data_IF_265078203494
#
_entry.id   IF_265078203494
#
_cell.length_a   1.000
_cell.length_b   1.000
_cell.length_c   1.000
_cell.angle_alpha   90.00
_cell.angle_beta   90.00
_cell.angle_gamma   90.00
#
_symmetry.space_group_name_H-M   'P 1'
#
loop_
_entity.id
_entity.type
_entity.pdbx_description
1 polymer ?
#
# COMPACT_ATOMS: atom_id res chain seq x y z
N UNK A 1 -2.25 19.26 7.89
CA UNK A 1 -2.23 18.62 9.28
C UNK A 1 -1.56 17.20 8.93
N UNK A 2 -1.51 16.60 8.04
CA UNK A 2 -0.91 15.39 8.34
C UNK A 2 1.08 15.68 8.29
N UNK A 3 1.15 16.61 7.33
CA UNK A 3 2.67 17.23 6.95
C UNK A 3 3.07 17.45 8.82
N UNK A 4 2.49 18.25 9.47
CA UNK A 4 3.13 18.30 10.77
C UNK A 4 2.71 17.12 11.43
N UNK A 5 2.31 16.07 11.24
CA UNK A 5 1.93 15.19 12.16
C UNK A 5 3.17 14.17 12.01
N UNK A 6 3.76 14.40 10.94
CA UNK A 6 4.64 13.18 9.84
C UNK A 6 6.08 13.52 10.88
N UNK A 7 6.19 14.48 11.29
CA UNK A 7 7.76 14.41 12.10
C UNK A 7 7.81 14.73 13.67
N UNK A 8 6.21 14.30 14.33
CA UNK A 8 5.98 14.40 15.42
C UNK A 8 6.11 12.39 15.23
N UNK A 9 5.28 11.67 14.47
CA UNK A 9 4.78 10.44 14.47
C UNK A 9 6.91 9.76 14.00
N UNK A 10 8.01 10.76 13.58
CA UNK A 10 9.23 10.14 13.76
C UNK A 10 9.82 10.14 14.63
N UNK A 11 9.07 10.98 15.43
CA UNK A 11 10.01 11.23 16.56
C UNK A 11 9.82 10.44 17.53
N UNK A 12 7.75 10.14 17.46
CA UNK A 12 8.08 8.91 18.28
C UNK A 12 8.13 7.13 18.13
N UNK A 13 8.72 7.26 17.21
CA UNK A 13 9.43 6.49 16.34
C UNK A 13 10.77 6.36 16.37
N UNK A 14 11.97 7.40 17.03
CA UNK A 14 13.09 7.36 17.80
C UNK A 14 13.82 7.58 16.44
N UNK A 15 13.22 8.95 15.73
CA UNK A 15 13.84 9.62 14.43
C UNK A 15 14.84 8.70 13.18
N UNK A 16 13.66 7.75 12.97
CA UNK A 16 14.15 6.84 12.30
C UNK A 16 14.33 7.24 10.46
N UNK A 17 15.55 7.32 9.83
CA UNK A 17 15.38 7.86 8.76
C UNK A 17 13.91 7.43 7.73
N UNK A 18 14.14 8.74 6.89
CA UNK A 18 12.58 8.76 6.27
C UNK A 18 12.82 8.16 4.33
N UNK A 19 13.43 7.18 4.73
CA UNK A 19 13.24 6.12 3.61
C UNK A 19 12.24 5.32 3.30
N UNK A 20 12.48 4.14 2.56
CA UNK A 20 11.74 3.26 1.88
C UNK A 20 12.33 1.98 2.63
N UNK A 21 11.49 1.19 3.65
CA UNK A 21 9.57 1.24 4.00
C UNK A 21 9.08 2.45 4.68
N UNK A 22 10.67 2.59 5.96
CA UNK A 22 10.06 3.57 7.06
C UNK A 22 9.17 5.06 6.51
N UNK A 23 9.32 5.44 5.62
CA UNK A 23 8.72 6.72 5.00
C UNK A 23 7.12 6.65 4.62
N UNK A 24 6.73 5.45 4.13
CA UNK A 24 5.84 5.22 4.13
C UNK A 24 5.13 4.62 5.43
N UNK A 25 5.65 4.07 6.17
CA UNK A 25 5.30 3.65 7.69
C UNK A 25 4.54 5.07 8.72
N UNK A 26 5.91 6.14 8.48
CA UNK A 26 5.62 7.33 9.57
C UNK A 26 4.23 7.98 8.61
N UNK A 27 4.12 8.00 7.06
CA UNK A 27 3.11 8.45 6.35
C UNK A 27 1.82 8.15 6.69
N UNK A 28 1.87 6.62 6.55
CA UNK A 28 0.51 6.11 7.30
C UNK A 28 0.13 6.29 8.26
N UNK A 29 0.66 6.55 9.44
CA UNK A 29 0.43 6.02 10.38
C UNK A 29 0.15 7.84 10.92
N UNK A 30 0.62 8.77 10.26
CA UNK A 30 0.36 10.23 10.78
C UNK A 30 -0.95 10.84 10.16
N UNK A 31 -1.08 10.14 8.89
CA UNK A 31 -2.66 9.84 8.17
C UNK A 31 -3.83 9.16 8.73
N UNK A 32 -3.95 8.18 9.40
CA UNK A 32 -4.27 7.50 10.30
C UNK A 32 -4.68 8.87 11.85
N UNK A 33 -3.64 9.67 12.22
CA UNK A 33 -4.18 9.74 13.43
C UNK A 33 -4.99 11.13 13.32
N UNK A 34 -4.77 11.70 11.92
CA UNK A 34 -5.31 13.05 11.20
C UNK A 34 -6.93 12.81 10.91
N UNK A 35 -6.75 11.65 10.11
CA UNK A 35 -8.08 11.06 9.95
C UNK A 35 -9.26 10.88 11.23
N UNK A 36 -8.52 9.62 12.24
CA UNK A 36 -8.84 9.67 13.02
C UNK A 36 -9.34 10.64 14.63
N UNK A 37 -8.94 12.12 14.22
CA UNK A 37 -8.68 12.89 15.17
C UNK A 37 -8.15 12.87 16.64
N UNK A 38 -7.21 11.50 16.90
CA UNK A 38 -6.46 11.81 17.75
C UNK A 38 -5.20 10.38 17.74
N UNK A 39 -3.97 11.03 18.26
CA UNK A 39 -2.63 10.33 17.60
C UNK A 39 -3.01 9.08 18.66
N UNK A 40 -2.53 7.98 17.32
CA UNK A 40 -2.30 6.61 17.91
C UNK A 40 -3.51 6.16 18.38
N UNK A 41 -4.68 6.30 18.28
CA UNK A 41 -5.94 5.97 18.49
C UNK A 41 -6.17 4.31 17.94
N UNK A 42 -5.84 4.25 16.44
CA UNK A 42 -5.33 2.91 16.03
C UNK A 42 -3.70 2.91 15.08
N UNK A 43 -2.94 1.99 15.60
CA UNK A 43 -1.72 2.13 15.53
C UNK A 43 -1.86 1.01 14.19
N UNK A 44 -0.63 1.40 13.11
CA UNK A 44 -0.84 0.44 12.09
C UNK A 44 0.65 -0.63 12.18
N UNK A 45 -0.02 -2.02 11.61
CA UNK A 45 0.89 -3.06 11.94
C UNK A 45 2.19 -2.75 11.61
N UNK A 46 2.62 -2.38 10.69
CA UNK A 46 4.33 -1.44 10.66
C UNK A 46 4.87 -1.04 11.56
N UNK A 47 4.23 0.14 11.76
CA UNK A 47 4.28 1.23 13.39
C UNK A 47 4.53 0.35 14.81
N UNK A 48 3.53 -0.80 14.64
CA UNK A 48 3.59 -1.62 15.84
C UNK A 48 4.89 -2.37 15.49
N UNK A 49 5.57 -3.34 14.61
CA UNK A 49 6.58 -3.81 13.89
C UNK A 49 8.03 -2.52 14.88
N UNK A 50 8.17 -1.64 14.18
CA UNK A 50 9.01 -0.46 14.42
C UNK A 50 9.25 -0.60 16.09
N UNK A 51 8.03 -0.38 16.79
CA UNK A 51 7.64 -0.73 18.21
C UNK A 51 8.28 -1.86 18.90
N UNK A 52 8.26 -2.95 18.31
CA UNK A 52 8.75 -4.38 18.61
C UNK A 52 10.06 -4.47 18.44
N UNK A 53 10.86 -3.47 17.25
CA UNK A 53 12.09 -4.04 17.29
C UNK A 53 12.07 -5.23 15.28
N UNK A 54 11.06 -5.41 15.00
CA UNK A 54 10.99 -6.34 14.36
C UNK A 54 11.61 -5.34 12.97
N UNK A 55 12.25 -4.24 12.68
CA UNK A 55 12.82 -3.63 11.69
C UNK A 55 14.02 -3.27 11.89
N UNK A 56 14.63 -3.62 13.19
CA UNK A 56 16.42 -3.36 13.96
C UNK A 56 16.22 -2.33 14.74
N UNK A 57 17.09 -1.80 14.92
CA UNK A 57 17.18 -0.75 15.75
C UNK A 57 17.23 0.31 15.56
N UNK A 58 16.08 1.73 16.16
CA UNK A 58 15.83 2.79 16.06
C UNK A 58 17.26 3.59 16.52
N UNK A 59 17.77 5.13 15.67
CA UNK A 59 18.73 5.64 16.06
C UNK A 59 18.65 6.41 17.47
N UNK A 60 17.16 6.70 18.10
CA UNK A 60 16.72 7.27 19.71
C UNK A 60 16.02 6.21 20.00
N UNK A 61 15.58 6.21 21.46
CA UNK A 61 14.58 5.78 22.30
C UNK A 61 13.17 6.13 21.33
N UNK A 62 12.75 4.78 21.03
CA UNK A 62 10.94 4.93 21.00
C UNK A 62 10.16 5.79 22.00
N UNK A 63 8.59 5.69 21.99
CA UNK A 63 7.97 6.14 22.57
C UNK A 63 7.91 5.30 23.90
N UNK A 64 8.32 5.30 24.72
CA UNK A 64 7.61 4.58 26.20
C UNK A 64 6.31 3.71 26.44
N UNK A 65 5.62 4.62 26.46
CA UNK A 65 3.82 4.18 26.13
C UNK A 65 3.53 3.64 24.97
N UNK A 66 3.86 3.76 24.01
CA UNK A 66 3.19 3.58 22.47
C UNK A 66 4.65 1.66 22.46
N UNK A 67 5.72 1.68 22.95
CA UNK A 67 5.90 0.59 22.74
C UNK A 67 5.23 -0.07 23.88
N UNK A 68 4.86 -0.17 24.85
CA UNK A 68 4.36 -1.07 26.21
C UNK A 68 3.55 -1.51 25.58
N UNK A 69 2.37 -0.32 25.05
CA UNK A 69 0.74 -0.68 24.40
C UNK A 69 0.96 -2.07 23.10
N UNK A 70 2.07 -1.84 22.51
CA UNK A 70 1.94 -2.94 21.84
C UNK A 70 2.82 -3.97 21.74
N UNK A 71 3.61 -4.40 22.47
CA UNK A 71 4.35 -5.27 23.41
C UNK A 71 3.25 -6.00 24.15
N UNK A 72 2.19 -5.62 24.55
CA UNK A 72 1.54 -6.76 25.93
C UNK A 72 2.16 -7.33 26.54
N UNK A 73 3.16 -6.74 27.05
CA UNK A 73 3.94 -7.39 28.30
C UNK A 73 5.05 -8.15 27.96
N UNK A 74 5.46 -8.50 26.27
CA UNK A 74 6.06 -9.08 25.95
C UNK A 74 7.45 -7.79 25.70
N UNK A 75 8.78 -8.52 25.88
CA UNK A 75 10.18 -7.61 25.55
C UNK A 75 10.24 -7.29 24.12
N UNK A 76 11.15 -6.43 23.85
CA UNK A 76 11.27 -5.60 22.33
C UNK A 76 12.46 -7.31 21.35
N UNK A 77 12.28 -6.79 20.59
CA UNK A 77 13.17 -8.02 19.79
C UNK A 77 14.71 -6.80 19.58
N UNK A 78 15.86 -7.43 20.02
CA UNK A 78 16.87 -6.40 20.43
C UNK A 78 17.87 -7.15 19.62
N UNK A 79 18.07 -8.45 18.91
CA UNK A 79 18.79 -9.20 17.97
C UNK A 79 19.34 -8.47 16.42
N UNK A 80 19.19 -9.01 15.84
CA UNK A 80 19.36 -8.23 14.37
C UNK A 80 17.50 -9.53 13.73
N UNK A 81 16.72 -9.22 13.20
CA UNK A 81 15.33 -9.20 13.33
C UNK A 81 15.09 -10.97 12.50
N UNK A 82 15.96 -10.72 11.12
CA UNK A 82 16.17 -12.03 10.49
C UNK A 82 16.66 -13.50 11.29
N UNK A 83 17.53 -13.10 12.70
CA UNK A 83 18.32 -14.44 13.48
C UNK A 83 16.90 -15.30 13.98
N UNK A 84 15.76 -14.70 14.06
CA UNK A 84 14.54 -14.95 14.39
C UNK A 84 13.66 -16.08 13.41
N UNK A 85 13.76 -15.82 12.25
CA UNK A 85 13.37 -16.57 10.96
C UNK A 85 13.86 -17.54 10.53
N UNK A 86 13.31 -18.75 10.54
CA UNK A 86 13.50 -19.95 9.84
C UNK A 86 14.02 -20.35 8.68
N UNK A 87 15.37 -21.38 7.99
CA UNK A 87 15.13 -21.38 6.45
C UNK A 87 13.99 -21.71 5.60
N UNK A 88 13.24 -20.98 5.15
CA UNK A 88 11.96 -20.89 4.16
C UNK A 88 12.25 -21.86 2.61
N UNK A 89 13.26 -21.75 2.09
CA UNK A 89 13.33 -22.23 0.66
C UNK A 89 13.08 -23.33 0.61
N UNK A 90 13.25 -24.51 1.16
CA UNK A 90 12.38 -25.94 1.10
C UNK A 90 11.10 -25.84 1.03
N UNK A 91 10.54 -25.12 1.98
CA UNK A 91 8.96 -25.11 1.86
C UNK A 91 8.55 -24.20 1.40
N UNK A 92 8.73 -23.40 0.55
CA UNK A 92 8.19 -22.21 -0.39
C UNK A 92 8.49 -23.02 -1.74
N UNK A 93 9.23 -24.12 -2.07
CA UNK A 93 10.05 -24.90 -3.10
C UNK A 93 8.49 -25.59 -3.03
N UNK A 94 8.11 -26.29 -2.06
CA UNK A 94 7.36 -27.71 -1.97
C UNK A 94 5.90 -26.61 -2.25
N UNK A 95 5.57 -25.61 -1.22
CA UNK A 95 4.14 -24.81 -1.74
C UNK A 95 3.80 -24.31 -3.16
N UNK A 96 4.75 -23.47 -3.86
CA UNK A 96 4.57 -22.77 -5.28
C UNK A 96 4.94 -24.02 -5.87
N UNK A 97 5.02 -25.61 -6.05
CA UNK A 97 4.76 -26.94 -6.73
C UNK A 97 3.67 -27.42 -6.29
N UNK A 98 2.84 -27.41 -5.50
CA UNK A 98 2.02 -28.02 -5.01
C UNK A 98 0.74 -27.13 -5.88
N UNK A 99 0.84 -25.67 -5.56
CA UNK A 99 0.18 -24.50 -5.64
C UNK A 99 0.08 -24.60 -7.38
N UNK A 100 1.37 -25.16 -7.90
CA UNK A 100 0.80 -24.90 -9.38
C UNK A 100 0.77 -25.74 -9.77
N UNK A 101 0.48 -27.15 -9.49
CA UNK A 101 -0.21 -28.48 -9.48
C UNK A 101 -1.83 -28.48 -9.65
N UNK A 102 -2.09 -27.85 -8.63
CA UNK A 102 -3.29 -27.58 -8.03
C UNK A 102 -4.19 -26.88 -8.68
N UNK A 103 -3.49 -25.55 -9.39
CA UNK A 103 -3.79 -24.75 -10.39
C UNK A 103 -3.35 -24.54 -11.81
N UNK A 104 -3.16 -25.76 -12.50
CA UNK A 104 -2.34 -26.22 -13.79
C UNK A 104 -1.63 -25.18 -13.94
N UNK A 105 -0.84 -24.63 -13.27
CA UNK A 105 0.38 -23.19 -13.72
C UNK A 105 1.59 -24.29 -14.36
N UNK A 106 2.11 -23.42 -15.28
CA UNK A 106 3.12 -24.26 -15.83
C UNK A 106 4.12 -23.35 -15.15
N UNK A 107 5.07 -23.98 -14.49
CA UNK A 107 6.30 -23.01 -13.85
C UNK A 107 7.45 -22.84 -14.49
N UNK A 108 8.44 -22.25 -15.08
CA UNK A 108 9.33 -21.90 -15.71
C UNK A 108 10.56 -22.86 -15.81
N UNK A 109 11.24 -23.11 -16.58
CA UNK A 109 12.55 -23.96 -16.88
C UNK A 109 13.32 -24.10 -15.46
N UNK A 110 13.30 -23.10 -15.06
CA UNK A 110 14.16 -22.85 -14.03
C UNK A 110 13.34 -22.50 -12.88
N UNK A 111 12.65 -23.47 -12.20
CA UNK A 111 11.67 -23.61 -10.90
C UNK A 111 11.72 -22.38 -9.78
N UNK A 112 13.00 -22.61 -9.60
CA UNK A 112 13.27 -21.26 -8.64
C UNK A 112 12.91 -20.11 -8.46
N UNK A 113 13.10 -19.82 -9.77
CA UNK A 113 12.72 -18.25 -10.38
C UNK A 113 11.69 -17.92 -9.83
N UNK A 114 10.64 -18.76 -10.28
CA UNK A 114 9.05 -18.42 -10.07
C UNK A 114 8.81 -18.71 -7.89
N UNK A 115 9.73 -19.81 -7.80
CA UNK A 115 9.70 -19.83 -5.91
C UNK A 115 9.84 -18.32 -5.31
N UNK A 116 11.16 -17.45 -6.02
CA UNK A 116 11.67 -16.83 -5.30
C UNK A 116 10.68 -15.64 -5.77
N UNK A 117 10.40 -15.55 -6.77
CA UNK A 117 8.94 -14.78 -7.44
C UNK A 117 7.23 -13.97 -6.34
N UNK A 118 7.29 -15.92 -6.07
CA UNK A 118 6.49 -16.31 -5.21
C UNK A 118 6.89 -15.85 -3.30
N UNK A 119 7.86 -16.12 -3.32
CA UNK A 119 8.48 -15.76 -2.24
C UNK A 119 8.43 -14.30 -1.51
N UNK A 120 8.84 -13.31 -2.76
CA UNK A 120 8.50 -11.78 -2.35
C UNK A 120 7.69 -10.99 -2.31
N UNK A 121 6.22 -11.74 -3.49
CA UNK A 121 4.88 -11.25 -3.32
C UNK A 121 3.87 -12.76 -3.56
N UNK A 122 3.67 -13.29 -2.51
CA UNK A 122 3.24 -14.49 -2.50
C UNK A 122 1.63 -14.84 -2.90
N UNK A 123 0.98 -13.45 -3.04
CA UNK A 123 -0.42 -13.65 -3.97
C UNK A 123 -0.08 -12.96 -4.82
N UNK A 124 0.29 -11.82 -5.27
CA UNK A 124 0.45 -11.19 -6.54
C UNK A 124 1.77 -12.21 -7.84
N UNK A 125 2.58 -12.66 -6.74
CA UNK A 125 3.23 -13.41 -7.77
C UNK A 125 2.99 -14.64 -8.41
N UNK A 126 2.37 -15.33 -7.44
CA UNK A 126 1.03 -16.65 -7.66
C UNK A 126 -0.22 -15.85 -9.12
N UNK A 127 -0.53 -14.98 -9.03
CA UNK A 127 -1.46 -14.54 -10.12
C UNK A 127 -0.96 -14.40 -10.83
N UNK A 128 0.50 -13.77 -10.99
CA UNK A 128 1.22 -13.43 -12.07
C UNK A 128 1.80 -14.82 -13.02
N UNK A 129 2.24 -15.87 -11.91
CA UNK A 129 2.11 -16.93 -12.76
C UNK A 129 1.25 -17.84 -13.29
N UNK A 130 0.02 -17.94 -12.68
CA UNK A 130 -1.28 -17.82 -13.19
C UNK A 130 -1.39 -17.29 -14.86
N UNK A 131 -1.27 -16.67 -14.61
CA UNK A 131 -1.58 -15.24 -16.26
C UNK A 131 -0.57 -15.02 -16.67
N UNK A 132 0.78 -15.85 -17.01
CA UNK A 132 2.47 -15.39 -17.16
C UNK A 132 2.37 -15.57 -18.96
N UNK A 133 1.36 -16.37 -19.12
CA UNK A 133 1.10 -16.31 -20.94
C UNK A 133 -0.23 -16.01 -21.50
N UNK A 134 -1.09 -14.63 -20.70
CA UNK A 134 -2.19 -14.28 -20.98
C UNK A 134 -1.93 -12.61 -20.80
N UNK A 135 -2.14 -12.43 -22.23
CA UNK A 135 -1.81 -10.87 -22.22
C UNK A 135 -2.60 -9.98 -22.11
N UNK A 136 -3.99 -10.72 -22.17
CA UNK A 136 -5.41 -10.06 -21.61
C UNK A 136 -5.71 -9.57 -20.31
N UNK A 137 -4.67 -10.62 -19.02
CA UNK A 137 -4.61 -9.93 -17.94
C UNK A 137 -3.28 -8.92 -17.28
N UNK A 138 -2.86 -8.59 -18.35
CA UNK A 138 -1.87 -7.05 -17.93
C UNK A 138 -2.14 -5.85 -18.87
N UNK A 139 -1.79 -5.14 -18.02
CA UNK A 139 -2.32 -3.28 -18.95
C UNK A 139 -1.09 -3.83 -20.70
N UNK A 140 -1.85 -2.88 -21.57
CA UNK A 140 -1.81 -2.72 -23.06
C UNK A 140 0.11 -2.29 -22.06
N UNK A 141 1.13 -2.78 -22.95
CA UNK A 141 2.35 -1.99 -23.24
C UNK A 141 2.25 -0.45 -23.61
N UNK A 142 3.16 0.02 -22.67
CA UNK A 142 2.66 1.85 -22.67
C UNK A 142 3.27 2.16 -24.23
N UNK A 143 2.35 2.55 -24.64
CA UNK A 143 2.72 3.16 -25.67
C UNK A 143 3.49 4.71 -25.80
N UNK A 144 4.31 4.99 -26.59
CA UNK A 144 3.99 6.54 -26.35
C UNK A 144 3.35 6.92 -27.53
N UNK A 145 2.26 7.20 -26.68
CA UNK A 145 1.70 8.33 -27.49
C UNK A 145 2.65 9.52 -27.70
N UNK A 146 2.61 9.55 -29.19
CA UNK A 146 3.16 11.11 -29.78
C UNK A 146 1.93 12.10 -28.96
N UNK A 147 2.56 12.98 -28.41
CA UNK A 147 1.68 13.91 -28.01
C UNK A 147 1.03 14.63 -29.19
N UNK A 148 -0.05 14.07 -30.08
CA UNK A 148 -1.00 14.92 -31.04
C UNK A 148 -1.14 15.92 -29.69
N UNK A 149 -0.90 17.33 -30.24
CA UNK A 149 -1.61 18.17 -29.76
C UNK A 149 -3.67 18.06 -29.90
N UNK A 150 -3.71 18.04 -28.51
CA UNK A 150 -5.22 17.83 -28.46
C UNK A 150 -5.55 19.00 -28.88
N UNK A 151 -6.58 19.75 -30.45
CA UNK A 151 -6.31 20.53 -30.78
C UNK A 151 -7.49 21.59 -29.57
N UNK A 152 -6.46 22.73 -29.17
CA UNK A 152 -7.70 23.47 -28.10
C UNK A 152 -8.77 22.70 -28.01
N UNK A 153 -9.83 22.26 -27.42
CA UNK A 153 -11.28 22.40 -27.72
C UNK A 153 -11.62 23.83 -27.88
N UNK A 154 -12.13 24.06 -29.51
CA UNK A 154 -12.84 25.25 -29.37
C UNK A 154 -13.92 25.68 -29.04
N UNK A 155 -14.96 24.87 -28.15
CA UNK A 155 -15.66 25.18 -27.17
C UNK A 155 -15.37 24.79 -26.18
N UNK A 156 -15.70 25.22 -24.87
CA UNK A 156 -15.34 24.81 -23.69
C UNK A 156 -16.21 23.51 -23.20
N UNK A 157 -16.04 22.17 -22.87
CA UNK A 157 -16.96 21.42 -22.72
C UNK A 157 -18.48 22.22 -21.95
N UNK A 158 -19.16 21.84 -22.19
CA UNK A 158 -20.95 22.35 -21.35
C UNK A 158 -20.62 21.99 -20.05
N UNK A 159 -20.50 23.00 -19.29
CA UNK A 159 -21.36 22.83 -18.01
C UNK A 159 -22.55 22.98 -17.78
N UNK A 160 -22.67 21.40 -17.02
CA UNK A 160 -23.99 21.22 -17.33
C UNK A 160 -24.52 20.45 -15.63
N UNK A 161 -25.43 20.36 -15.88
CA UNK A 161 -26.36 19.35 -14.45
C UNK A 161 -26.64 17.85 -15.51
N UNK A 162 -25.95 16.91 -14.99
CA UNK A 162 -26.85 15.68 -15.56
C UNK A 162 -27.46 14.83 -14.40
N UNK A 163 -28.35 14.22 -14.90
CA UNK A 163 -29.02 13.14 -13.99
C UNK A 163 -28.13 11.95 -14.91
N UNK A 164 -27.50 11.23 -13.55
CA UNK A 164 -26.76 9.87 -13.72
C UNK A 164 -27.54 8.70 -13.08
N UNK A 165 -27.78 7.62 -13.51
CA UNK A 165 -28.44 6.62 -12.50
C UNK A 165 -26.97 5.72 -12.59
N UNK A 166 -26.55 5.40 -11.63
CA UNK A 166 -25.96 4.39 -10.42
C UNK A 166 -26.81 3.40 -9.83
N UNK A 167 -26.98 2.06 -10.07
CA UNK A 167 -26.98 1.06 -9.77
C UNK A 167 -28.88 1.35 -9.04
N UNK A 168 -29.71 1.52 -10.14
CA UNK A 168 -30.77 2.00 -10.22
C UNK A 168 -31.31 3.41 -8.95
N UNK A 169 -30.54 3.91 -9.02
CA UNK A 169 -30.82 5.35 -8.25
C UNK A 169 -30.35 6.45 -9.12
N UNK A 170 -31.11 7.58 -9.38
CA UNK A 170 -30.91 8.80 -10.40
C UNK A 170 -30.08 9.91 -9.17
N UNK A 171 -28.66 10.37 -9.55
CA UNK A 171 -28.06 11.24 -9.03
C UNK A 171 -28.18 12.21 -10.09
N UNK A 172 -27.86 13.89 -9.25
CA UNK A 172 -27.94 14.61 -10.13
C UNK A 172 -26.28 15.18 -9.72
N UNK A 173 -25.60 15.11 -11.00
CA UNK A 173 -24.62 15.26 -10.83
C UNK A 173 -24.34 17.14 -12.04
N UNK A 174 -23.64 17.81 -11.16
CA UNK A 174 -23.16 18.90 -11.63
C UNK A 174 -21.54 19.09 -12.34
N UNK A 175 -21.28 19.20 -13.81
CA UNK A 175 -19.97 19.21 -14.16
C UNK A 175 -19.34 20.73 -14.36
N UNK A 176 -18.31 21.17 -13.59
CA UNK A 176 -18.06 22.56 -14.31
C UNK A 176 -17.00 22.30 -14.49
N UNK A 177 -16.40 23.26 -15.71
CA UNK A 177 -15.03 23.44 -16.45
C UNK A 177 -13.62 23.72 -15.15
N UNK A 178 -12.94 22.80 -15.12
CA UNK A 178 -11.74 22.85 -14.19
C UNK A 178 -11.61 21.48 -13.31
N UNK A 179 -10.84 20.89 -13.20
CA UNK A 179 -10.31 19.76 -12.19
C UNK A 179 -10.23 20.05 -10.61
N UNK A 180 -11.24 21.24 -10.04
CA UNK A 180 -11.11 22.10 -8.88
C UNK A 180 -12.45 21.80 -7.92
N UNK A 181 -12.06 20.24 -7.17
CA UNK A 181 -12.45 19.37 -6.35
C UNK A 181 -13.49 20.28 -5.14
N UNK A 182 -12.96 21.27 -4.91
CA UNK A 182 -13.30 22.24 -3.54
C UNK A 182 -14.91 22.36 -3.69
N UNK A 183 -15.68 22.48 -4.66
CA UNK A 183 -17.07 22.17 -4.69
C UNK A 183 -18.28 21.16 -4.17
N UNK A 184 -17.22 19.89 -3.66
CA UNK A 184 -18.04 19.11 -3.22
C UNK A 184 -18.44 19.48 -1.75
N UNK A 185 -19.67 19.88 -1.82
CA UNK A 185 -20.60 20.06 -0.22
C UNK A 185 -21.26 18.86 0.22
N UNK A 186 -21.24 18.01 0.73
CA UNK A 186 -22.45 17.28 1.51
C UNK A 186 -23.73 17.55 0.91
N UNK A 187 -24.78 16.85 -0.04
CA UNK A 187 -26.60 17.36 0.22
C UNK A 187 -26.49 16.83 1.18
N UNK A 188 -27.34 17.99 2.54
CA UNK A 188 -28.07 17.55 3.43
C UNK A 188 -29.88 18.26 3.65
N UNK A 189 -30.99 17.70 4.11
CA UNK A 189 -30.40 16.39 4.66
C UNK A 189 -31.24 15.44 4.18
#
# INVERSE_FOLDING_TARGET
QVLAEIPRVREDLGFIPLVTPTSQIVGTQAVLNVLTGERYKTIAKETAGILKGEYGRTPAPVNAALQARVLEGAEPVTCRPADLLKPELAQLEADVRRQAQEKGITLAGNAIDDVLTVALFPQIGLKFLENRHNPAAFEPVPQAEAAQPVAKAEKPAASGIYTVEVEGKAFVVKVSDGGDISQLTAAAP
#
